data_IF_474764628110
#
_entry.id   IF_474764628110
#
_cell.length_a   1.000
_cell.length_b   1.000
_cell.length_c   1.000
_cell.angle_alpha   90.00
_cell.angle_beta   90.00
_cell.angle_gamma   90.00
#
_symmetry.space_group_name_H-M   'P 1'
#
loop_
_entity.id
_entity.type
_entity.pdbx_description
1 polymer ?
#
# COMPACT_ATOMS: atom_id res chain seq x y z
N UNK A 1 -4.56 -8.17 -32.12
CA UNK A 1 -4.87 -8.07 -30.89
C UNK A 1 -3.90 -8.00 -30.41
N UNK A 2 -3.15 -7.34 -29.17
CA UNK A 2 -1.66 -7.77 -28.62
C UNK A 2 -2.50 -8.61 -27.73
N UNK A 3 -1.25 -9.69 -27.24
CA UNK A 3 -1.69 -10.78 -26.50
C UNK A 3 -1.10 -9.71 -25.02
N UNK A 4 -1.62 -9.94 -23.85
CA UNK A 4 -1.58 -9.73 -22.67
C UNK A 4 -1.66 -10.51 -21.91
N UNK A 5 -0.04 -10.39 -21.22
CA UNK A 5 0.17 -11.20 -20.01
C UNK A 5 -0.23 -10.80 -19.02
N UNK A 6 -0.83 -11.42 -17.90
CA UNK A 6 -1.53 -10.70 -16.69
C UNK A 6 -0.48 -11.62 -15.65
N UNK A 7 0.10 -11.09 -14.35
CA UNK A 7 1.16 -11.41 -13.57
C UNK A 7 0.43 -11.16 -11.95
N UNK A 8 -0.30 -11.78 -11.05
CA UNK A 8 -0.75 -11.81 -10.10
C UNK A 8 0.36 -12.22 -8.70
N UNK A 9 0.12 -11.77 -7.53
CA UNK A 9 0.71 -12.24 -6.69
C UNK A 9 -0.35 -11.85 -4.99
N UNK A 10 -0.82 -12.55 -4.42
CA UNK A 10 -1.39 -12.82 -3.20
C UNK A 10 -0.96 -12.66 -2.19
N UNK A 11 -0.97 -11.94 -1.10
CA UNK A 11 0.12 -12.43 0.23
C UNK A 11 -0.97 -12.32 1.19
N UNK A 12 -1.04 -13.32 2.21
CA UNK A 12 -1.64 -13.51 3.30
C UNK A 12 -0.91 -13.35 4.47
N UNK A 13 0.38 -13.44 4.48
CA UNK A 13 1.12 -13.30 5.40
C UNK A 13 1.15 -11.86 6.16
N UNK A 14 1.21 -11.74 7.39
CA UNK A 14 1.32 -10.26 7.86
C UNK A 14 2.43 -9.67 7.32
N UNK A 15 3.76 -10.63 8.01
CA UNK A 15 4.95 -9.98 7.38
C UNK A 15 5.36 -9.49 6.33
N UNK A 16 5.00 -10.36 5.53
CA UNK A 16 5.35 -9.81 4.14
C UNK A 16 4.16 -8.54 3.54
N UNK A 17 3.17 -8.51 4.15
CA UNK A 17 2.44 -7.25 4.11
C UNK A 17 3.07 -5.98 4.24
N UNK A 18 3.47 -5.91 5.49
CA UNK A 18 4.12 -5.47 6.09
C UNK A 18 5.77 -5.25 5.52
N UNK A 19 6.18 -6.14 4.90
CA UNK A 19 7.38 -5.49 3.78
C UNK A 19 7.24 -5.22 2.96
N UNK A 20 6.20 -5.26 2.21
CA UNK A 20 5.62 -4.10 1.04
C UNK A 20 5.32 -2.58 1.50
N UNK A 21 5.14 -2.88 2.31
CA UNK A 21 4.88 -1.29 2.70
C UNK A 21 5.75 -0.83 3.52
N UNK A 22 6.88 -0.92 3.68
CA UNK A 22 8.28 -0.73 4.25
C UNK A 22 8.78 -0.59 3.35
N UNK A 23 9.02 -1.07 2.03
CA UNK A 23 9.79 -0.86 0.89
C UNK A 23 9.47 0.07 -0.01
N UNK A 24 8.30 0.45 0.13
CA UNK A 24 7.83 1.81 -0.60
C UNK A 24 8.35 3.02 -0.10
N UNK A 25 9.08 2.91 1.36
CA UNK A 25 9.86 4.10 1.63
C UNK A 25 8.69 4.96 2.14
N UNK A 26 9.46 6.31 3.56
CA UNK A 26 8.55 7.13 4.03
C UNK A 26 7.52 7.92 3.22
N UNK A 27 8.20 8.73 2.13
CA UNK A 27 7.77 9.61 1.81
C UNK A 27 6.49 9.32 0.88
N UNK A 28 6.48 7.96 0.86
CA UNK A 28 4.86 7.28 -0.60
C UNK A 28 4.16 6.81 0.55
N UNK A 29 4.56 6.30 1.60
CA UNK A 29 3.36 6.23 3.00
C UNK A 29 2.99 7.35 3.40
N UNK A 30 3.43 8.77 3.97
CA UNK A 30 3.42 9.75 3.79
C UNK A 30 2.23 10.60 3.16
N UNK A 31 2.63 10.25 1.83
CA UNK A 31 1.62 11.19 0.51
C UNK A 31 0.62 10.28 0.75
N UNK A 32 0.36 8.98 0.70
CA UNK A 32 -0.93 8.09 1.03
C UNK A 32 -1.96 8.74 2.02
N UNK A 33 -1.49 9.06 3.49
CA UNK A 33 -2.19 9.51 4.75
C UNK A 33 -3.37 10.16 4.54
N UNK A 34 -3.21 10.99 3.31
CA UNK A 34 -4.12 12.42 3.30
C UNK A 34 -5.04 11.77 1.73
N UNK A 35 -4.44 10.61 1.56
CA UNK A 35 -5.49 10.33 0.23
C UNK A 35 -6.38 9.19 0.44
N UNK A 36 -6.12 8.89 1.80
CA UNK A 36 -7.15 7.35 2.11
C UNK A 36 -8.36 7.46 2.31
N UNK A 37 -9.24 8.42 2.09
CA UNK A 37 -10.80 8.53 2.33
C UNK A 37 -11.24 7.70 0.73
N UNK A 38 -10.13 9.00 -0.51
CA UNK A 38 -10.70 8.77 -1.73
C UNK A 38 -10.26 6.87 -2.28
N UNK A 39 -8.49 6.43 -1.93
CA UNK A 39 -8.35 5.20 -1.67
C UNK A 39 -8.86 4.00 -1.31
N UNK A 40 -9.56 3.96 -0.33
CA UNK A 40 -10.49 2.99 0.60
C UNK A 40 -12.13 3.17 0.17
N UNK A 41 -12.39 1.82 -0.63
CA UNK A 41 -13.90 1.59 -1.10
C UNK A 41 -14.54 1.35 0.35
N UNK A 42 -15.96 1.35 0.18
CA UNK A 42 -17.14 0.74 1.29
C UNK A 42 -16.93 -0.87 1.56
N UNK A 43 -15.95 -1.50 1.01
CA UNK A 43 -15.44 -2.97 1.11
C UNK A 43 -14.71 -3.21 1.95
N UNK A 44 -13.62 -1.98 2.72
CA UNK A 44 -12.85 -2.15 3.09
C UNK A 44 -11.65 -2.27 2.53
N UNK A 45 -11.57 -1.98 1.07
CA UNK A 45 -10.74 -2.36 -0.13
C UNK A 45 -9.89 -0.81 0.00
N UNK A 46 -8.57 -1.52 0.24
CA UNK A 46 -7.53 0.17 -0.37
C UNK A 46 -6.87 -0.35 -1.69
N UNK A 47 -6.47 0.63 -2.19
CA UNK A 47 -6.15 1.19 -3.62
C UNK A 47 -4.78 1.79 -3.32
N UNK A 48 -3.72 0.94 -4.17
CA UNK A 48 -2.60 1.74 -4.66
C UNK A 48 -2.51 1.32 -6.37
N UNK A 49 -1.28 2.44 -6.99
CA UNK A 49 -1.18 2.26 -8.39
C UNK A 49 -0.16 2.53 -8.21
N UNK A 50 1.08 2.14 -8.62
CA UNK A 50 2.83 2.18 -8.99
C UNK A 50 2.79 2.69 -10.79
N UNK A 51 3.25 3.59 -10.94
CA UNK A 51 3.94 3.53 -12.34
C UNK A 51 5.41 2.29 -12.77
N UNK A 52 4.88 1.18 -13.29
CA UNK A 52 5.48 0.02 -13.58
C UNK A 52 7.07 0.65 -14.18
N UNK A 53 7.11 1.35 -14.81
CA UNK A 53 8.09 1.82 -15.64
C UNK A 53 9.49 2.09 -14.78
N UNK A 54 9.02 3.27 -13.86
CA UNK A 54 9.55 3.50 -12.50
C UNK A 54 10.23 2.53 -12.02
N UNK A 55 8.78 1.72 -11.12
CA UNK A 55 9.04 0.28 -10.60
C UNK A 55 10.79 -0.63 -10.84
N UNK A 56 10.11 -1.15 -12.55
CA UNK A 56 11.39 -1.46 -13.23
C UNK A 56 12.71 -0.96 -12.66
N UNK A 57 12.79 0.39 -12.87
CA UNK A 57 14.26 1.17 -12.40
C UNK A 57 14.53 1.11 -10.89
N UNK A 58 13.51 0.72 -10.18
CA UNK A 58 13.69 0.16 -8.56
C UNK A 58 12.98 2.01 -7.75
N UNK A 59 12.81 2.37 -8.73
CA UNK A 59 11.88 3.66 -8.14
C UNK A 59 10.57 3.34 -7.68
N UNK A 60 9.92 3.95 -6.35
CA UNK A 60 8.57 3.54 -6.60
C UNK A 60 7.44 5.13 -6.79
N UNK A 61 7.02 4.66 -7.36
CA UNK A 61 6.03 6.00 -7.45
C UNK A 61 4.78 5.93 -8.09
N UNK A 62 3.86 6.91 -7.17
CA UNK A 62 2.71 6.47 -7.26
C UNK A 62 2.01 7.05 -8.39
N UNK A 63 1.03 6.34 -9.40
CA UNK A 63 0.52 6.61 -10.89
C UNK A 63 -1.08 7.03 -10.38
N UNK A 64 -1.67 7.56 -11.58
CA UNK A 64 -3.41 7.60 -11.29
C UNK A 64 -3.70 7.23 -12.91
N UNK A 65 -2.37 6.92 -13.74
CA UNK A 65 -3.19 6.33 -15.15
C UNK A 65 -1.59 5.87 -15.96
N UNK A 66 -2.13 5.17 -16.98
CA UNK A 66 -1.05 4.51 -17.79
C UNK A 66 -1.35 2.79 -17.29
N UNK A 67 0.26 2.41 -17.32
CA UNK A 67 0.71 1.09 -17.04
C UNK A 67 1.24 1.15 -15.73
N UNK A 68 0.39 0.30 -15.26
CA UNK A 68 0.49 0.42 -13.50
C UNK A 68 0.69 -0.59 -13.21
N UNK A 69 1.31 -1.10 -11.60
CA UNK A 69 1.54 -1.78 -10.97
C UNK A 69 0.28 -2.20 -9.87
N UNK A 70 -1.11 -2.50 -9.90
CA UNK A 70 -1.67 -2.39 -9.24
C UNK A 70 -1.58 -2.85 -7.63
N UNK A 71 -1.91 -2.38 -7.29
CA UNK A 71 -1.69 -3.16 -5.41
C UNK A 71 -3.27 -3.06 -4.29
N UNK A 72 -4.04 -4.05 -4.09
CA UNK A 72 -4.98 -3.97 -3.41
C UNK A 72 -5.05 -4.73 -1.74
N UNK A 73 -5.37 -3.95 -1.13
CA UNK A 73 -5.27 -4.53 0.57
C UNK A 73 -6.70 -4.54 0.85
N UNK A 74 -6.84 -5.47 1.50
CA UNK A 74 -7.98 -5.77 2.42
C UNK A 74 -8.09 -5.60 4.24
N UNK A 75 -8.64 -4.27 4.67
CA UNK A 75 -8.50 -4.29 5.52
C UNK A 75 -9.76 -4.86 6.95
N UNK A 76 -9.14 -5.24 7.76
CA UNK A 76 -9.87 -5.88 8.30
C UNK A 76 -10.58 -5.11 9.74
N UNK A 77 -11.39 -4.44 9.19
CA UNK A 77 -11.96 -3.86 9.95
C UNK A 77 -13.51 -4.19 10.93
N UNK A 78 -13.65 -3.72 12.04
CA UNK A 78 -14.89 -4.80 12.85
C UNK A 78 -15.42 -3.64 13.71
N UNK A 79 -16.33 -2.83 13.84
CA UNK A 79 -17.11 -2.88 12.47
C UNK A 79 -16.56 -3.04 11.25
N UNK A 80 -17.26 -3.76 10.48
CA UNK A 80 -17.14 -3.46 8.78
C UNK A 80 -17.53 -1.76 8.19
N UNK A 81 -16.82 -0.80 8.57
CA UNK A 81 -16.83 0.49 8.50
C UNK A 81 -16.12 1.17 7.73
N UNK A 82 -16.44 1.83 6.57
CA UNK A 82 -15.36 2.74 6.09
C UNK A 82 -14.21 3.70 6.88
N UNK A 83 -15.26 4.32 7.24
CA UNK A 83 -14.16 5.40 8.59
C UNK A 83 -13.64 4.39 9.72
N UNK A 84 -13.85 3.48 9.74
CA UNK A 84 -12.62 2.21 10.72
C UNK A 84 -11.49 2.22 10.17
N UNK A 85 -11.83 1.49 8.99
CA UNK A 85 -10.93 0.95 7.95
C UNK A 85 -9.94 2.38 7.23
N UNK A 86 -10.21 3.12 7.58
CA UNK A 86 -9.54 4.76 7.04
C UNK A 86 -8.71 4.50 8.16
N UNK A 87 -9.09 5.12 9.25
CA UNK A 87 -8.47 5.14 10.79
C UNK A 87 -7.61 4.15 11.09
N UNK A 88 -7.99 2.40 10.67
CA UNK A 88 -7.03 1.42 10.73
C UNK A 88 -5.48 1.57 9.92
N UNK A 89 -6.20 1.84 8.59
CA UNK A 89 -5.13 1.95 7.47
C UNK A 89 -4.42 3.55 8.00
N UNK A 90 -4.93 3.97 8.19
CA UNK A 90 -3.95 5.90 8.61
C UNK A 90 -2.93 5.34 10.52
N UNK A 91 -3.06 4.67 11.16
CA UNK A 91 -2.25 4.19 12.46
C UNK A 91 -1.51 3.21 11.78
N UNK A 92 -1.97 2.24 10.42
CA UNK A 92 -0.63 1.38 10.40
C UNK A 92 0.17 2.17 9.88
N UNK A 93 0.13 3.27 8.49
CA UNK A 93 1.09 3.51 7.49
C UNK A 93 1.72 4.83 8.64
N UNK A 94 1.48 5.19 9.61
CA UNK A 94 2.21 6.65 10.72
C UNK A 94 2.72 5.45 11.76
N UNK A 95 2.54 4.16 11.98
CA UNK A 95 3.54 3.69 12.69
C UNK A 95 4.96 3.07 11.98
N UNK A 96 4.55 2.80 10.52
CA UNK A 96 5.65 2.26 9.77
C UNK A 96 6.34 3.80 9.07
N UNK A 97 6.07 4.54 8.89
CA UNK A 97 6.62 6.14 9.00
C UNK A 97 7.51 6.74 9.93
N UNK A 98 7.31 5.87 11.08
CA UNK A 98 8.59 6.23 12.37
C UNK A 98 9.47 5.08 12.24
N UNK A 99 10.26 6.10 12.03
CA UNK A 99 12.31 5.18 12.13
C UNK A 99 11.81 4.33 13.30
N UNK A 100 12.11 3.14 13.00
CA UNK A 100 12.10 2.23 14.24
C UNK A 100 13.48 2.66 15.21
N UNK A 101 13.01 3.35 16.31
CA UNK A 101 14.01 3.00 17.47
C UNK A 101 14.78 2.00 17.36
N UNK A 102 16.49 2.46 17.91
CA UNK A 102 17.56 1.10 17.16
C UNK A 102 16.67 -0.36 17.35
N UNK A 103 17.23 -0.61 16.07
CA UNK A 103 17.73 -2.14 16.11
C UNK A 103 18.64 -2.21 17.27
N UNK A 104 17.78 -3.19 17.83
CA UNK A 104 18.97 -3.44 19.24
C UNK A 104 19.93 -4.49 18.86
N UNK A 105 21.13 -3.97 17.83
CA UNK A 105 22.23 -4.88 17.54
C UNK A 105 22.60 -5.18 19.03
N UNK A 106 22.05 -6.15 19.28
CA UNK A 106 23.06 -7.76 19.91
C UNK A 106 22.43 -8.78 20.53
#
# INVERSE_FOLDING_TARGET
GNPITVIDANLTHNKDCERIFKNLGKDILESLIPELEDRIDDDDIFYMRLDKQRAVEGEYVLSHSGDVISITAKIAAHPAKKEIAIGLMRDYLIKLTRPDSPVVSQ
#
